data_IF_259699444895
#
_entry.id   IF_259699444895
#
_cell.length_a   1.000
_cell.length_b   1.000
_cell.length_c   1.000
_cell.angle_alpha   90.00
_cell.angle_beta   90.00
_cell.angle_gamma   90.00
#
_symmetry.space_group_name_H-M   'P 1'
#
loop_
_entity.id
_entity.type
_entity.pdbx_description
1 polymer ?
#
# COMPACT_ATOMS: atom_id res chain seq x y z
N UNK A 1 -38.63 9.06 -29.66
CA UNK A 1 -38.76 8.33 -27.46
C UNK A 1 -37.28 7.94 -27.96
N UNK A 2 -36.80 7.24 -28.79
CA UNK A 2 -35.77 6.04 -28.55
C UNK A 2 -34.27 6.93 -28.17
N UNK A 3 -33.92 7.93 -29.49
CA UNK A 3 -33.03 8.36 -29.02
C UNK A 3 -32.91 9.22 -27.94
N UNK A 4 -33.80 9.77 -27.39
CA UNK A 4 -33.30 10.87 -26.27
C UNK A 4 -32.83 9.56 -25.15
N UNK A 5 -33.83 8.31 -24.47
CA UNK A 5 -32.91 7.72 -23.90
C UNK A 5 -31.56 7.35 -24.15
N UNK A 6 -31.05 6.93 -25.33
CA UNK A 6 -29.84 6.78 -25.67
C UNK A 6 -29.26 7.77 -24.68
N UNK A 7 -29.25 8.78 -25.48
CA UNK A 7 -28.56 10.37 -24.91
C UNK A 7 -28.59 10.27 -23.59
N UNK A 8 -29.66 10.34 -22.45
CA UNK A 8 -29.97 10.18 -21.40
C UNK A 8 -28.39 9.13 -20.97
N UNK A 9 -28.61 7.77 -21.16
CA UNK A 9 -27.67 6.93 -20.50
C UNK A 9 -26.35 7.48 -20.99
N UNK A 10 -25.82 7.42 -22.55
CA UNK A 10 -24.41 7.93 -22.27
C UNK A 10 -24.01 9.22 -21.15
N UNK A 11 -24.99 10.67 -20.85
CA UNK A 11 -24.64 11.22 -20.31
C UNK A 11 -24.92 10.81 -18.84
N UNK A 12 -25.17 9.63 -18.22
CA UNK A 12 -25.17 9.17 -16.73
C UNK A 12 -23.97 8.30 -16.87
N UNK A 13 -23.42 7.85 -18.05
CA UNK A 13 -21.68 7.19 -18.06
C UNK A 13 -20.92 8.28 -17.85
N UNK A 14 -21.12 9.18 -18.56
CA UNK A 14 -20.05 10.15 -18.39
C UNK A 14 -20.28 11.01 -16.90
N UNK A 15 -21.07 11.25 -16.56
CA UNK A 15 -21.48 11.60 -15.54
C UNK A 15 -20.49 10.78 -14.48
N UNK A 16 -21.02 9.72 -14.20
CA UNK A 16 -20.39 8.20 -13.32
C UNK A 16 -18.71 8.25 -13.37
N UNK A 17 -18.42 8.44 -14.39
CA UNK A 17 -16.38 8.48 -14.89
C UNK A 17 -16.32 9.34 -14.04
N UNK A 18 -16.71 10.92 -14.82
CA UNK A 18 -16.07 12.19 -14.09
C UNK A 18 -16.49 12.34 -12.43
N UNK A 19 -17.72 11.66 -11.66
CA UNK A 19 -17.82 11.51 -10.51
C UNK A 19 -16.90 11.19 -9.35
N UNK A 20 -16.33 9.82 -10.55
CA UNK A 20 -14.91 8.94 -9.93
C UNK A 20 -13.87 9.42 -10.17
N UNK A 21 -13.81 10.29 -11.29
CA UNK A 21 -12.52 10.74 -11.38
C UNK A 21 -11.81 11.90 -10.63
N UNK A 22 -12.80 12.21 -10.17
CA UNK A 22 -12.91 13.76 -9.35
C UNK A 22 -12.72 13.33 -7.64
N UNK A 23 -13.00 12.10 -7.56
CA UNK A 23 -13.09 11.30 -6.33
C UNK A 23 -11.67 11.08 -5.76
N UNK A 24 -11.41 9.90 -6.95
CA UNK A 24 -9.90 9.66 -7.57
C UNK A 24 -8.88 10.64 -7.11
N UNK A 25 -8.61 11.49 -7.97
CA UNK A 25 -8.23 13.04 -8.15
C UNK A 25 -8.01 13.65 -6.49
N UNK A 26 -9.21 13.75 -5.73
CA UNK A 26 -9.10 14.45 -4.48
C UNK A 26 -8.46 13.37 -3.66
N UNK A 27 -8.63 12.02 -3.28
CA UNK A 27 -8.14 11.22 -2.66
C UNK A 27 -6.51 11.02 -2.57
N UNK A 28 -5.89 11.67 -4.35
CA UNK A 28 -4.40 11.11 -4.53
C UNK A 28 -3.99 12.44 -3.91
N UNK A 29 -4.70 13.13 -3.92
CA UNK A 29 -4.32 14.87 -3.43
C UNK A 29 -4.37 14.99 -1.96
N UNK A 30 -5.31 13.98 -1.19
CA UNK A 30 -5.15 14.17 0.38
C UNK A 30 -3.80 13.19 0.43
N UNK A 31 -3.53 12.00 0.45
CA UNK A 31 -2.18 11.06 0.82
C UNK A 31 -1.01 12.05 0.31
N UNK A 32 -1.26 12.75 -0.90
CA UNK A 32 0.25 13.91 -1.43
C UNK A 32 0.31 14.81 -0.37
N UNK A 33 -0.80 15.35 0.14
CA UNK A 33 -0.46 16.12 1.09
C UNK A 33 -0.65 15.64 2.39
N UNK A 34 -0.92 15.08 2.88
CA UNK A 34 0.08 13.80 3.80
C UNK A 34 1.31 13.58 3.67
N UNK A 35 1.72 12.90 2.98
CA UNK A 35 3.04 12.55 2.82
C UNK A 35 3.91 13.84 2.81
N UNK A 36 4.18 14.81 2.05
CA UNK A 36 4.47 16.00 1.75
C UNK A 36 4.80 16.90 3.19
N UNK A 37 4.21 17.08 3.67
CA UNK A 37 3.90 17.39 5.26
C UNK A 37 5.07 16.76 6.41
N UNK A 38 5.50 15.86 5.66
CA UNK A 38 6.35 14.87 6.69
C UNK A 38 8.20 14.99 6.00
N UNK A 39 9.23 14.11 6.79
CA UNK A 39 10.83 14.38 6.32
C UNK A 39 10.37 13.17 4.85
N UNK A 40 11.10 13.60 4.08
CA UNK A 40 11.35 12.79 3.19
C UNK A 40 12.69 11.70 2.66
N UNK A 41 12.17 10.71 2.65
CA UNK A 41 13.44 9.73 3.22
C UNK A 41 13.59 8.99 1.80
N UNK A 42 14.46 8.77 1.49
CA UNK A 42 14.54 7.44 -0.16
C UNK A 42 14.34 6.16 1.00
N UNK A 43 14.39 5.30 0.06
CA UNK A 43 13.34 3.96 0.39
C UNK A 43 14.59 2.90 1.67
N UNK A 44 16.03 3.03 1.04
CA UNK A 44 17.10 2.82 2.37
C UNK A 44 17.20 3.61 3.02
N UNK A 45 16.91 4.67 3.04
CA UNK A 45 16.97 5.99 4.21
C UNK A 45 16.14 5.59 5.56
N UNK A 46 15.23 5.21 4.84
CA UNK A 46 13.60 4.94 5.64
C UNK A 46 13.99 3.71 6.64
N UNK A 47 14.20 2.95 5.47
CA UNK A 47 14.72 1.33 6.24
C UNK A 47 15.50 1.50 7.37
N UNK A 48 16.35 2.02 7.39
CA UNK A 48 17.74 2.28 8.53
C UNK A 48 17.05 3.10 9.61
N UNK A 49 16.08 4.41 9.33
CA UNK A 49 16.01 5.41 10.29
C UNK A 49 14.92 4.76 11.44
N UNK A 50 14.10 3.89 10.75
CA UNK A 50 12.58 3.21 11.70
C UNK A 50 12.32 2.07 12.01
N UNK A 51 13.72 0.95 11.07
CA UNK A 51 13.75 -0.34 11.65
C UNK A 51 15.40 -0.56 11.66
N UNK A 52 16.42 0.19 11.94
CA UNK A 52 17.35 -0.02 12.06
C UNK A 52 18.41 -0.41 13.14
N UNK A 53 16.97 -1.16 14.21
CA UNK A 53 17.31 -2.24 15.54
C UNK A 53 17.58 -3.50 15.04
N UNK A 54 17.59 -3.69 13.27
CA UNK A 54 18.16 -5.17 13.12
C UNK A 54 18.25 -5.17 11.28
N UNK A 55 19.46 -5.78 10.68
CA UNK A 55 19.88 -5.44 9.33
C UNK A 55 18.96 -5.88 8.72
N UNK A 56 18.45 -6.99 9.08
CA UNK A 56 17.02 -7.14 8.45
C UNK A 56 15.79 -6.91 8.38
N UNK A 57 15.05 -6.28 9.77
CA UNK A 57 14.35 -5.14 9.38
C UNK A 57 14.40 -3.88 8.66
N UNK A 58 15.69 -3.81 8.94
CA UNK A 58 15.91 -2.19 7.98
C UNK A 58 15.92 -2.78 6.49
N UNK A 59 16.32 -4.04 5.60
CA UNK A 59 15.76 -4.26 4.56
C UNK A 59 14.55 -4.61 4.08
N UNK A 60 13.70 -5.09 4.85
CA UNK A 60 12.34 -5.90 4.67
C UNK A 60 11.45 -4.23 4.66
N UNK A 61 11.68 -3.31 5.66
CA UNK A 61 11.07 -1.98 5.46
C UNK A 61 11.71 -1.44 4.18
N UNK A 62 12.83 -1.04 3.67
CA UNK A 62 13.22 -0.67 2.24
C UNK A 62 12.77 -1.16 1.04
N UNK A 63 12.58 -2.49 0.97
CA UNK A 63 12.03 -3.81 0.02
C UNK A 63 10.07 -3.21 -0.01
N UNK A 64 10.05 -3.62 1.46
CA UNK A 64 7.86 -3.37 1.25
C UNK A 64 7.58 -2.07 0.88
N UNK A 65 8.79 -1.26 1.12
CA UNK A 65 8.22 0.05 0.71
C UNK A 65 8.30 0.63 -0.90
N UNK A 66 9.55 -0.33 -1.00
CA UNK A 66 9.83 -0.04 -2.73
C UNK A 66 8.63 -0.66 -3.59
N UNK A 67 8.02 -2.43 -3.52
CA UNK A 67 7.12 -2.82 -3.27
C UNK A 67 5.73 -1.82 -3.22
N UNK A 68 5.42 -1.18 -2.00
CA UNK A 68 4.51 -0.46 -1.99
C UNK A 68 4.32 0.54 -2.81
N UNK A 69 5.43 1.24 -3.35
CA UNK A 69 5.50 2.49 -4.24
C UNK A 69 4.73 2.35 -5.95
N UNK A 70 5.01 0.64 -5.89
CA UNK A 70 3.98 0.06 -7.44
C UNK A 70 2.71 0.18 -7.27
N UNK A 71 1.99 -0.06 -6.14
CA UNK A 71 0.56 -0.23 -6.07
C UNK A 71 -0.12 1.06 -5.28
N UNK A 72 0.57 2.45 -5.18
CA UNK A 72 -0.13 3.44 -4.90
C UNK A 72 0.54 4.61 -5.53
N UNK A 73 -0.10 5.54 -6.17
CA UNK A 73 0.14 6.14 -7.21
C UNK A 73 0.79 8.05 -6.39
N UNK A 74 1.44 7.71 -5.31
CA UNK A 74 1.93 8.77 -4.92
C UNK A 74 3.40 8.33 -5.08
N UNK A 75 4.11 9.27 -4.57
CA UNK A 75 5.49 9.31 -4.21
C UNK A 75 5.54 8.71 -2.11
N UNK A 76 6.47 7.93 -1.92
CA UNK A 76 6.18 7.28 -0.78
C UNK A 76 7.35 7.97 0.33
N UNK A 77 7.64 9.04 -0.33
CA UNK A 77 8.99 9.56 0.68
C UNK A 77 8.79 10.36 1.88
N UNK A 78 7.57 10.63 1.90
CA UNK A 78 7.06 10.67 3.43
C UNK A 78 6.36 9.42 4.18
N UNK A 79 6.44 8.53 4.16
CA UNK A 79 5.56 7.79 4.72
C UNK A 79 6.07 7.43 6.22
N UNK A 80 5.21 7.12 7.05
CA UNK A 80 5.56 6.52 8.41
C UNK A 80 5.09 5.52 8.94
N UNK A 81 5.87 4.97 9.75
CA UNK A 81 5.94 3.49 10.01
C UNK A 81 4.25 2.86 10.45
N UNK A 82 3.55 4.24 10.85
CA UNK A 82 2.65 4.23 12.32
C UNK A 82 1.30 4.17 10.87
N UNK A 83 2.01 4.97 9.36
CA UNK A 83 0.47 5.26 8.70
C UNK A 83 0.11 3.39 8.32
N UNK A 84 -1.18 3.54 8.05
CA UNK A 84 -1.90 2.00 7.67
C UNK A 84 -2.23 2.13 6.28
N UNK A 85 -2.84 1.48 5.38
CA UNK A 85 -2.39 0.80 3.89
C UNK A 85 -4.05 1.52 3.45
N UNK A 86 -5.00 1.47 4.50
CA UNK A 86 -6.58 1.78 3.81
C UNK A 86 -6.66 3.00 4.27
N UNK A 87 -6.15 3.52 5.78
CA UNK A 87 -6.90 4.87 6.28
C UNK A 87 -6.06 6.04 5.80
N UNK A 88 -4.65 5.88 5.67
CA UNK A 88 -3.58 6.92 5.98
C UNK A 88 -3.47 6.70 3.95
N UNK A 89 -3.06 5.51 3.49
CA UNK A 89 -2.86 4.91 1.85
C UNK A 89 -3.33 5.42 1.14
N UNK A 90 -5.16 4.99 1.46
CA UNK A 90 -6.18 4.59 0.90
C UNK A 90 -5.66 3.79 -0.32
N UNK A 91 -4.78 2.64 -0.26
CA UNK A 91 -4.39 1.78 -1.06
C UNK A 91 -5.61 0.91 -2.60
N UNK A 92 -6.35 0.82 -1.88
CA UNK A 92 -8.12 0.29 -1.98
C UNK A 92 -8.59 1.55 -3.13
N UNK A 93 -8.08 2.42 -3.17
CA UNK A 93 -9.15 3.68 -3.44
C UNK A 93 -8.58 4.02 -5.23
N UNK A 94 -7.16 3.43 -5.64
CA UNK A 94 -6.74 3.51 -6.68
C UNK A 94 -6.80 2.91 -7.53
N UNK A 95 -6.82 1.70 -6.72
CA UNK A 95 -7.45 0.01 -7.89
C UNK A 95 -7.79 -1.08 -6.65
N UNK A 96 -9.19 -1.61 -6.72
CA UNK A 96 -9.77 -2.29 -5.77
C UNK A 96 -9.00 -3.77 -5.61
N UNK A 97 -7.89 -3.98 -6.80
CA UNK A 97 -7.11 -5.40 -5.98
C UNK A 97 -5.70 -4.79 -5.65
N UNK A 98 -5.42 -3.29 -5.38
CA UNK A 98 -4.05 -3.06 -4.82
C UNK A 98 -3.33 -4.18 -3.60
N UNK A 99 -4.33 -4.24 -2.62
CA UNK A 99 -3.56 -4.53 -1.29
C UNK A 99 -3.56 -6.22 -1.94
N UNK A 100 -4.37 -6.95 -2.56
CA UNK A 100 -4.51 -8.57 -2.83
C UNK A 100 -3.07 -8.69 -3.71
N UNK A 101 -2.95 -7.24 -4.59
CA UNK A 101 -1.76 -7.78 -5.64
C UNK A 101 -0.50 -7.48 -4.22
N UNK A 102 -0.30 -6.75 -3.83
CA UNK A 102 0.51 -5.81 -2.54
C UNK A 102 1.04 -6.76 -1.84
N UNK A 103 0.61 -7.81 -1.48
CA UNK A 103 0.17 -8.65 -0.44
C UNK A 103 0.85 -10.10 -1.03
N UNK A 104 0.27 -10.08 -2.48
CA UNK A 104 0.68 -11.42 -3.41
C UNK A 104 2.39 -11.56 -3.53
N UNK A 105 3.12 -9.91 -4.11
CA UNK A 105 4.16 -9.87 -4.61
C UNK A 105 5.07 -9.55 -3.40
N UNK A 106 4.58 -9.85 -2.02
CA UNK A 106 5.32 -9.74 -0.62
C UNK A 106 5.14 -11.14 -0.65
N UNK A 107 4.00 -12.39 -0.36
CA UNK A 107 4.11 -13.27 -0.55
C UNK A 107 5.36 -14.48 -1.40
N UNK A 108 5.39 -14.07 -2.85
CA UNK A 108 6.31 -14.15 -3.95
C UNK A 108 7.37 -14.00 -3.49
N UNK A 109 7.87 -12.68 -3.11
CA UNK A 109 9.08 -11.75 -2.93
C UNK A 109 9.85 -12.91 -1.89
N UNK A 110 9.46 -13.12 -0.71
CA UNK A 110 9.91 -13.81 0.32
C UNK A 110 9.81 -15.27 0.59
N UNK A 111 8.78 -16.10 -0.37
CA UNK A 111 8.38 -17.20 -0.43
C UNK A 111 7.36 -17.66 0.84
N UNK A 112 7.11 -16.49 1.55
CA UNK A 112 6.22 -17.08 2.63
C UNK A 112 4.58 -16.81 2.34
N UNK A 113 3.54 -17.36 3.17
CA UNK A 113 2.54 -17.46 2.71
C UNK A 113 1.58 -16.59 4.28
N UNK A 114 0.67 -15.66 4.19
CA UNK A 114 -0.37 -14.84 4.68
C UNK A 114 -1.69 -15.85 5.11
N UNK A 115 -2.07 -16.65 4.00
CA UNK A 115 -3.23 -17.51 3.96
C UNK A 115 -4.32 -17.96 5.39
N UNK A 116 -3.75 -17.82 6.21
CA UNK A 116 -3.99 -17.53 8.10
C UNK A 116 -3.72 -17.16 8.88
N UNK A 117 -3.11 -15.65 8.30
CA UNK A 117 -3.06 -14.70 9.00
C UNK A 117 -4.11 -13.65 9.42
N UNK A 118 -4.85 -13.86 10.80
CA UNK A 118 -6.24 -13.15 10.83
C UNK A 118 -5.95 -11.77 11.04
N UNK A 119 -4.85 -10.96 11.25
CA UNK A 119 -4.37 -9.49 11.22
C UNK A 119 -4.50 -8.75 10.03
N UNK A 120 -4.43 -10.13 8.49
CA UNK A 120 -4.47 -9.31 7.37
C UNK A 120 -5.90 -9.08 7.22
N UNK A 121 -6.80 -9.55 8.52
CA UNK A 121 -8.47 -8.90 8.10
C UNK A 121 -8.71 -7.65 8.05
N UNK A 122 -7.62 -6.52 9.09
CA UNK A 122 -7.31 -5.65 9.25
C UNK A 122 -6.77 -4.15 8.66
N UNK A 123 -7.02 -2.99 9.00
CA UNK A 123 -6.19 -2.14 8.46
C UNK A 123 -4.57 -2.17 9.09
N UNK A 124 -3.54 -3.09 8.48
CA UNK A 124 -2.56 -2.69 9.01
C UNK A 124 -1.93 -1.42 9.54
N UNK A 125 -0.59 -1.26 10.05
CA UNK A 125 0.34 -0.32 9.79
C UNK A 125 1.77 -0.86 9.31
N UNK A 126 2.45 0.18 8.42
CA UNK A 126 3.50 -0.56 7.42
C UNK A 126 4.36 -1.38 8.57
N UNK A 127 4.62 -0.55 9.93
CA UNK A 127 5.45 -1.19 10.77
C UNK A 127 4.81 -3.13 11.04
N UNK A 128 3.35 -3.29 11.64
CA UNK A 128 2.88 -3.82 12.08
C UNK A 128 2.99 -5.65 10.63
N UNK A 129 2.95 -4.71 9.55
CA UNK A 129 3.22 -5.72 8.07
C UNK A 129 4.99 -6.15 8.24
N UNK A 130 5.93 -4.98 8.43
CA UNK A 130 6.84 -5.52 8.83
C UNK A 130 7.35 -6.81 9.47
N UNK A 131 7.09 -6.54 10.78
CA UNK A 131 6.66 -7.10 11.94
C UNK A 131 5.94 -8.60 11.70
N UNK A 132 4.91 -8.91 10.88
CA UNK A 132 4.50 -10.11 10.42
C UNK A 132 5.66 -10.67 9.09
N UNK A 133 6.41 -10.08 8.85
CA UNK A 133 6.66 -10.65 7.37
C UNK A 133 8.53 -11.01 8.05
N UNK A 134 9.07 -10.36 9.01
CA UNK A 134 10.32 -10.84 9.86
C UNK A 134 9.87 -11.97 10.38
N UNK A 135 8.64 -12.33 11.16
CA UNK A 135 8.51 -13.55 11.59
C UNK A 135 8.20 -14.50 10.91
N UNK A 136 7.58 -14.06 9.55
CA UNK A 136 7.31 -15.68 8.46
C UNK A 136 8.96 -15.99 8.08
N UNK A 137 9.54 -15.08 7.57
CA UNK A 137 10.76 -15.22 6.90
C UNK A 137 12.04 -15.90 8.01
N UNK A 138 11.87 -15.34 9.28
CA UNK A 138 12.67 -16.23 10.45
C UNK A 138 11.82 -17.45 10.51
N UNK A 139 10.89 -18.21 10.31
CA UNK A 139 10.33 -19.39 10.27
C UNK A 139 10.92 -20.22 9.60
N UNK A 140 10.75 -19.68 8.33
CA UNK A 140 11.25 -20.29 7.26
C UNK A 140 12.86 -20.75 7.16
N UNK A 141 13.56 -19.75 7.77
CA UNK A 141 14.64 -19.54 8.18
C UNK A 141 15.49 -20.83 9.47
N UNK A 142 14.69 -22.08 9.45
CA UNK A 142 15.32 -23.15 10.72
C UNK A 142 16.98 -23.56 10.75
N UNK A 143 18.34 -22.09 10.99
CA UNK A 143 19.55 -23.08 11.12
C UNK A 143 20.87 -22.11 10.92
N UNK A 144 21.15 -21.37 11.75
CA UNK A 144 22.34 -21.68 12.39
C UNK A 144 22.34 -21.78 13.79
N UNK A 145 22.34 -22.80 14.20
CA UNK A 145 22.39 -23.62 15.76
C UNK A 145 22.90 -24.58 15.40
#
# INVERSE_FOLDING_TARGET
>A
MKEVGAWSVIFFVIMSVSAYHFYVVAKKRKVRALLNARVQLAHQEFGRIHFGDSRLRAQLASDVREILSQHVPVPLDGLHPHDKFQEQLLIDTFDSMASIEFISDLEEKYGISFRNEPSLGRDLTFRELIDLIEKRVTELQPGDK
#
